data_IF_012409847019
#
_entry.id   IF_012409847019
#
_cell.length_a   1.000
_cell.length_b   1.000
_cell.length_c   1.000
_cell.angle_alpha   90.00
_cell.angle_beta   90.00
_cell.angle_gamma   90.00
#
_symmetry.space_group_name_H-M   'P 1'
#
loop_
_entity.id
_entity.type
_entity.pdbx_description
1 polymer ?
#
# COMPACT_ATOMS: atom_id res chain seq x y z
N UNK A 1 -6.09 -4.27 25.34
CA UNK A 1 -5.67 -4.13 24.31
C UNK A 1 -5.87 -3.66 22.95
N UNK A 2 -6.67 -2.46 22.49
CA UNK A 2 -6.91 -2.84 21.20
C UNK A 2 -5.60 -3.33 20.31
N UNK A 3 -5.84 -4.13 19.07
CA UNK A 3 -4.66 -4.84 18.56
C UNK A 3 -4.61 -3.68 17.28
N UNK A 4 -3.56 -3.39 17.77
CA UNK A 4 -3.52 -2.18 16.45
C UNK A 4 -3.61 -3.39 14.91
N UNK A 5 -4.10 -2.57 13.61
CA UNK A 5 -4.80 -3.57 12.81
C UNK A 5 -4.24 -2.27 11.48
N UNK A 6 -3.72 -2.89 10.15
CA UNK A 6 -2.97 -2.27 9.45
C UNK A 6 -3.94 -2.76 7.81
N UNK A 7 -4.83 -1.68 7.56
CA UNK A 7 -5.60 -2.59 5.63
C UNK A 7 -4.97 -1.68 4.77
N UNK A 8 -4.39 -2.90 3.83
CA UNK A 8 -4.05 -2.45 2.52
C UNK A 8 -4.75 -2.62 1.36
N UNK A 9 -5.23 -1.66 1.14
CA UNK A 9 -5.92 -1.71 -0.55
C UNK A 9 -5.11 -1.14 -1.76
N UNK A 10 -5.02 -2.19 -2.51
CA UNK A 10 -4.00 -1.83 -3.58
C UNK A 10 -5.26 -2.02 -4.95
N UNK A 11 -5.10 -1.10 -6.25
CA UNK A 11 -5.53 -1.01 -7.19
C UNK A 11 -4.25 -0.69 -8.09
N UNK A 12 -4.23 -2.23 -9.23
CA UNK A 12 -3.15 -2.33 -9.90
C UNK A 12 -3.53 -2.51 -11.11
N UNK A 13 -3.16 -1.87 -12.33
CA UNK A 13 -3.18 -1.70 -13.71
C UNK A 13 -3.09 -0.38 -14.45
N UNK A 14 -3.27 0.40 -15.41
CA UNK A 14 -3.23 1.33 -16.09
C UNK A 14 -2.02 1.91 -16.25
N UNK A 15 -1.50 3.05 -16.37
CA UNK A 15 -0.17 4.18 -15.81
C UNK A 15 0.20 3.73 -14.40
N UNK A 16 -0.66 3.91 -13.22
CA UNK A 16 -0.62 4.07 -11.94
C UNK A 16 -0.98 2.69 -11.07
N UNK A 17 0.14 1.93 -10.13
CA UNK A 17 -0.84 1.24 -9.02
C UNK A 17 -0.98 2.23 -8.20
N UNK A 18 -2.20 2.43 -7.62
CA UNK A 18 -2.49 3.56 -6.62
C UNK A 18 -2.72 2.53 -5.20
N UNK A 19 -2.44 2.89 -4.08
CA UNK A 19 -2.45 2.35 -2.59
C UNK A 19 -2.91 3.17 -1.76
N UNK A 20 -4.09 2.92 -0.58
CA UNK A 20 -4.65 3.04 0.76
C UNK A 20 -3.85 2.29 1.45
N UNK A 21 -3.44 2.87 2.57
CA UNK A 21 -2.48 2.18 3.85
C UNK A 21 -3.83 2.67 4.95
N UNK A 22 -4.50 1.76 5.69
CA UNK A 22 -5.49 2.37 7.10
C UNK A 22 -4.80 1.45 7.92
N UNK A 23 -4.29 2.64 9.50
CA UNK A 23 -3.27 1.90 10.44
C UNK A 23 -4.68 2.49 11.43
N UNK A 24 -5.12 1.25 12.39
CA UNK A 24 -6.02 1.48 13.27
C UNK A 24 -5.32 0.79 14.78
N UNK A 25 -5.29 2.10 15.50
CA UNK A 25 -4.78 1.91 16.71
C UNK A 25 -5.69 2.71 17.50
N UNK A 26 -4.74 3.70 18.63
CA UNK A 26 -5.49 4.45 19.57
C UNK A 26 -5.50 5.59 18.54
N UNK A 27 -4.97 5.78 17.57
CA UNK A 27 -5.62 6.60 16.23
C UNK A 27 -5.72 6.43 15.04
N UNK A 28 -6.29 6.55 14.20
CA UNK A 28 -6.34 6.39 12.94
C UNK A 28 -5.87 7.60 11.62
N UNK A 29 -4.88 6.41 11.40
CA UNK A 29 -4.17 6.60 10.50
C UNK A 29 -4.42 6.80 8.93
N UNK A 30 -4.34 7.36 7.85
CA UNK A 30 -4.73 6.84 6.39
C UNK A 30 -3.19 7.55 5.46
N UNK A 31 -3.02 6.44 4.84
CA UNK A 31 -1.48 7.14 3.99
C UNK A 31 -1.50 6.90 2.15
N UNK A 32 -1.42 7.60 1.19
CA UNK A 32 -1.59 7.17 0.19
C UNK A 32 -0.70 7.30 -0.64
N UNK A 33 -0.48 6.24 -1.26
CA UNK A 33 0.94 6.13 -2.52
C UNK A 33 0.54 5.72 -4.16
N UNK A 34 1.22 6.25 -4.40
CA UNK A 34 1.13 5.93 -5.87
C UNK A 34 2.80 5.59 -6.88
N UNK A 35 2.90 5.02 -7.70
CA UNK A 35 4.03 4.23 -8.17
C UNK A 35 3.19 4.46 -9.56
N UNK A 36 4.46 4.19 -10.36
CA UNK A 36 3.93 3.53 -12.07
C UNK A 36 3.97 1.77 -12.03
N UNK A 37 2.89 1.74 -12.80
CA UNK A 37 2.35 0.67 -12.80
C UNK A 37 3.82 -0.48 -13.69
N UNK A 38 3.98 -1.60 -13.73
CA UNK A 38 4.59 -2.42 -14.63
C UNK A 38 4.15 -3.34 -15.16
N UNK A 39 3.14 -3.25 -16.22
CA UNK A 39 2.49 -3.84 -17.11
C UNK A 39 3.08 -5.13 -17.20
N UNK A 40 4.37 -5.67 -17.14
CA UNK A 40 5.06 -6.96 -17.33
C UNK A 40 5.51 -7.94 -16.43
N UNK A 41 4.85 -7.11 -15.13
CA UNK A 41 4.67 -7.67 -13.95
C UNK A 41 4.39 -7.05 -12.96
N UNK A 42 3.59 -6.88 -12.65
CA UNK A 42 2.14 -6.09 -12.20
C UNK A 42 2.77 -6.25 -10.39
N UNK A 43 3.15 -7.48 -9.48
CA UNK A 43 3.53 -7.74 -9.02
C UNK A 43 4.97 -6.77 -8.11
N UNK A 44 5.73 -6.65 -9.21
CA UNK A 44 7.25 -5.65 -9.14
C UNK A 44 6.63 -4.48 -8.27
N UNK A 45 5.28 -3.79 -9.10
CA UNK A 45 4.74 -2.02 -8.73
C UNK A 45 4.07 -2.56 -7.54
N UNK A 46 3.60 -3.39 -7.05
CA UNK A 46 2.86 -3.60 -6.22
C UNK A 46 3.80 -3.62 -4.77
N UNK A 47 5.33 -4.56 -4.81
CA UNK A 47 6.49 -4.70 -3.87
C UNK A 47 7.22 -3.80 -3.61
N UNK A 48 7.26 -2.76 -4.82
CA UNK A 48 7.77 -1.54 -4.38
C UNK A 48 6.92 -0.66 -3.91
N UNK A 49 5.31 -0.36 -3.55
CA UNK A 49 4.60 0.04 -3.52
C UNK A 49 4.67 0.10 -2.02
N UNK A 50 4.81 -1.19 -1.50
CA UNK A 50 5.07 -1.54 -0.07
C UNK A 50 6.05 -1.77 0.93
N UNK A 51 6.69 -1.60 0.06
CA UNK A 51 8.51 -1.00 0.53
C UNK A 51 8.44 0.69 0.93
N UNK A 52 8.05 1.38 -0.32
CA UNK A 52 7.64 2.50 0.04
C UNK A 52 6.92 3.12 1.05
N UNK A 53 5.90 2.15 1.28
CA UNK A 53 4.81 2.62 2.76
C UNK A 53 5.71 1.92 3.93
N UNK A 54 6.51 1.27 4.01
CA UNK A 54 7.24 1.28 5.03
C UNK A 54 6.71 -0.35 5.68
N UNK A 55 6.01 -1.15 4.83
CA UNK A 55 5.13 -2.36 5.47
C UNK A 55 5.77 -3.74 5.63
N UNK A 56 6.80 -3.36 5.09
CA UNK A 56 8.39 -4.77 5.00
C UNK A 56 8.54 -4.99 6.57
N UNK A 57 8.17 -6.18 6.81
CA UNK A 57 8.83 -6.91 8.87
C UNK A 57 10.35 -6.86 8.14
#
# INVERSE_FOLDING_TARGET
MLTAKTLLGIDAGGTFTDFICVRIGETTTVSVHKTLSTPAAPEQAILNGIQALGLQE
#
